data_IF_832714245729
#
_entry.id   IF_832714245729
#
_cell.length_a   1.000
_cell.length_b   1.000
_cell.length_c   1.000
_cell.angle_alpha   90.00
_cell.angle_beta   90.00
_cell.angle_gamma   90.00
#
_symmetry.space_group_name_H-M   'P 1'
#
loop_
_entity.id
_entity.type
_entity.pdbx_description
1 polymer ?
#
# COMPACT_ATOMS: atom_id res chain seq x y z
N UNK A 1 -4.47 -42.80 19.89
CA UNK A 1 -5.13 -40.96 19.52
C UNK A 1 -3.43 -40.20 18.90
N UNK A 2 -3.14 -40.31 17.98
CA UNK A 2 -1.89 -40.05 17.57
C UNK A 2 -2.03 -37.70 17.25
N UNK A 3 -1.10 -37.86 18.53
CA UNK A 3 -0.78 -36.43 17.65
C UNK A 3 0.09 -35.89 17.14
N UNK A 4 -0.79 -35.44 15.99
CA UNK A 4 0.16 -35.18 14.69
C UNK A 4 0.43 -33.98 14.45
N UNK A 5 1.53 -33.37 14.31
CA UNK A 5 2.22 -32.03 13.97
C UNK A 5 1.99 -31.69 12.89
N UNK A 6 1.39 -30.31 12.80
CA UNK A 6 0.77 -29.73 11.77
C UNK A 6 2.11 -28.90 11.59
N UNK A 7 2.96 -29.28 10.33
CA UNK A 7 4.45 -28.46 9.74
C UNK A 7 4.75 -29.26 8.73
N UNK A 8 4.30 -30.40 8.26
CA UNK A 8 4.70 -30.84 6.65
C UNK A 8 3.41 -31.67 6.13
N UNK A 9 2.06 -30.75 6.00
CA UNK A 9 1.12 -31.59 4.83
C UNK A 9 0.88 -30.96 3.72
N UNK A 10 1.71 -31.56 2.45
CA UNK A 10 1.54 -31.43 1.13
C UNK A 10 -0.44 -31.40 0.34
N UNK A 11 -0.66 -30.75 -0.57
CA UNK A 11 -1.61 -30.49 -1.24
C UNK A 11 -2.37 -31.79 -1.42
N UNK A 12 -1.81 -32.91 -1.54
CA UNK A 12 -1.77 -34.75 -2.29
C UNK A 12 -2.77 -34.86 -0.25
N UNK A 13 -2.01 -34.49 0.93
CA UNK A 13 -2.77 -34.75 2.12
C UNK A 13 -3.60 -34.11 2.84
N UNK A 14 -3.94 -33.06 1.72
CA UNK A 14 -4.92 -32.13 1.95
C UNK A 14 -6.07 -32.51 1.45
N UNK A 15 -6.49 -33.37 0.14
CA UNK A 15 -7.18 -34.20 -0.76
C UNK A 15 -7.75 -35.56 0.05
N UNK A 16 -6.83 -36.29 0.43
CA UNK A 16 -6.34 -37.55 1.19
C UNK A 16 -7.39 -37.32 2.69
N UNK A 17 -7.51 -35.95 3.56
CA UNK A 17 -8.38 -35.47 4.31
C UNK A 17 -9.71 -35.53 4.09
N UNK A 18 -9.83 -34.54 2.88
CA UNK A 18 -11.35 -34.51 2.52
C UNK A 18 -12.37 -35.51 2.12
N UNK A 19 -11.42 -36.80 1.14
CA UNK A 19 -12.04 -37.60 0.87
C UNK A 19 -12.00 -38.48 1.85
N UNK A 20 -11.52 -38.97 2.90
CA UNK A 20 -11.38 -39.35 4.44
C UNK A 20 -12.89 -39.08 5.51
N UNK A 21 -13.00 -37.79 5.75
CA UNK A 21 -13.25 -37.26 6.49
C UNK A 21 -14.75 -36.81 6.32
N UNK A 22 -15.33 -36.96 4.50
CA UNK A 22 -16.21 -36.42 3.80
C UNK A 22 -16.58 -35.04 4.27
N UNK A 23 -15.73 -34.44 4.01
CA UNK A 23 -16.24 -32.59 4.00
C UNK A 23 -16.71 -32.28 3.23
N UNK A 24 -17.29 -31.56 2.82
CA UNK A 24 -18.46 -30.63 1.54
C UNK A 24 -17.56 -29.69 0.43
N UNK A 25 -16.29 -29.41 1.00
CA UNK A 25 -15.79 -28.57 0.90
C UNK A 25 -14.35 -28.06 1.56
N UNK A 26 -13.25 -27.09 1.13
CA UNK A 26 -11.59 -27.41 1.11
C UNK A 26 -11.51 -26.50 2.60
N UNK A 27 -12.92 -25.53 2.77
CA UNK A 27 -13.66 -24.37 3.81
C UNK A 27 -13.77 -25.22 4.87
N UNK A 28 -14.39 -26.23 4.44
CA UNK A 28 -14.64 -27.08 6.16
C UNK A 28 -13.54 -27.81 6.72
N UNK A 29 -12.11 -27.92 6.15
CA UNK A 29 -11.45 -28.78 6.23
C UNK A 29 -10.42 -27.63 7.11
N UNK A 30 -10.27 -26.51 6.30
CA UNK A 30 -9.50 -25.21 6.70
C UNK A 30 -9.84 -24.90 8.34
N UNK A 31 -11.32 -24.37 8.22
CA UNK A 31 -11.86 -24.23 9.78
C UNK A 31 -11.79 -25.36 10.58
N UNK A 32 -11.85 -26.66 10.34
CA UNK A 32 -11.07 -27.50 11.26
C UNK A 32 -9.98 -27.95 11.66
N UNK A 33 -9.13 -26.96 10.88
CA UNK A 33 -7.58 -27.22 11.06
C UNK A 33 -7.01 -25.92 12.07
N UNK A 34 -7.75 -24.63 11.97
CA UNK A 34 -7.62 -23.41 12.17
C UNK A 34 -8.47 -23.87 14.36
N UNK A 35 -9.31 -24.19 13.80
CA UNK A 35 -9.41 -24.80 15.34
C UNK A 35 -8.87 -25.97 15.78
N UNK A 36 -8.15 -26.85 15.60
CA UNK A 36 -6.90 -27.47 16.18
C UNK A 36 -6.27 -26.76 16.64
N UNK A 37 -5.50 -25.76 15.81
CA UNK A 37 -4.40 -24.91 16.09
C UNK A 37 -4.65 -23.88 16.87
N UNK A 38 -5.99 -23.53 17.42
CA UNK A 38 -6.47 -22.45 18.40
C UNK A 38 -5.95 -23.51 19.79
N UNK A 39 -6.84 -24.95 19.45
CA UNK A 39 -6.54 -25.81 20.57
C UNK A 39 -5.00 -25.91 20.84
N UNK A 40 -4.06 -26.16 19.95
CA UNK A 40 -2.59 -26.00 20.62
C UNK A 40 -2.13 -25.46 20.91
N UNK A 41 -2.65 -23.99 20.48
CA UNK A 41 -1.90 -22.77 21.18
C UNK A 41 -2.78 -22.64 22.47
N UNK A 42 -3.04 -23.41 22.88
CA UNK A 42 -3.90 -23.24 24.10
C UNK A 42 -3.08 -24.08 25.26
N UNK A 43 -2.44 -25.24 24.49
CA UNK A 43 -1.56 -26.61 25.48
C UNK A 43 -0.21 -26.41 25.16
N UNK A 44 0.17 -24.65 24.92
CA UNK A 44 1.32 -24.73 25.26
C UNK A 44 2.51 -26.04 25.33
N UNK A 45 2.95 -25.61 23.79
CA UNK A 45 4.96 -26.47 23.64
C UNK A 45 5.53 -25.54 22.68
N UNK A 46 5.80 -24.28 22.99
CA UNK A 46 7.50 -23.38 22.69
C UNK A 46 8.48 -25.25 22.12
N UNK A 47 8.91 -24.80 20.80
CA UNK A 47 9.88 -25.77 20.30
C UNK A 47 10.47 -24.59 18.85
N UNK A 48 11.79 -24.20 20.17
CA UNK A 48 13.02 -23.41 19.30
C UNK A 48 13.02 -24.11 17.78
N UNK A 49 13.35 -23.94 16.63
CA UNK A 49 13.45 -24.76 15.43
C UNK A 49 13.95 -23.75 14.85
N UNK A 50 15.69 -24.21 14.71
CA UNK A 50 16.86 -23.31 14.17
C UNK A 50 17.01 -23.29 12.62
N UNK A 51 17.59 -22.34 12.20
CA UNK A 51 17.38 -21.71 11.18
C UNK A 51 18.22 -21.92 10.43
N UNK A 52 17.78 -23.02 9.13
CA UNK A 52 18.27 -23.27 7.76
C UNK A 52 18.93 -21.78 6.79
N UNK A 53 20.15 -21.71 6.52
CA UNK A 53 21.01 -20.38 5.63
C UNK A 53 20.73 -20.65 4.17
N UNK A 54 20.46 -19.99 3.83
CA UNK A 54 20.87 -19.86 2.41
C UNK A 54 19.99 -19.48 1.21
N UNK A 55 19.70 -18.47 0.76
CA UNK A 55 19.68 -18.04 -0.61
C UNK A 55 19.24 -16.46 -0.79
N UNK A 56 20.64 -15.97 -1.52
CA UNK A 56 20.97 -14.58 -1.48
C UNK A 56 19.21 -13.88 -1.21
N UNK A 57 19.19 -13.48 -0.30
CA UNK A 57 17.89 -12.27 -0.29
C UNK A 57 18.31 -10.91 -1.02
N UNK A 58 17.08 -11.27 -1.84
CA UNK A 58 16.46 -10.34 -1.92
C UNK A 58 15.59 -9.78 -0.69
N UNK A 59 16.26 -9.05 0.13
CA UNK A 59 15.20 -8.86 1.58
C UNK A 59 14.26 -7.93 0.99
N UNK A 60 13.01 -7.93 2.04
CA UNK A 60 11.60 -6.64 2.04
C UNK A 60 12.62 -5.48 2.37
N UNK A 61 12.55 -4.67 1.94
CA UNK A 61 12.96 -3.20 1.88
C UNK A 61 12.89 -3.01 3.94
N UNK A 62 14.08 -2.89 4.17
CA UNK A 62 14.70 -3.00 5.60
C UNK A 62 14.22 -2.20 6.83
N UNK A 63 13.27 -1.19 6.09
CA UNK A 63 12.35 0.06 6.67
C UNK A 63 10.83 -0.40 6.64
N UNK A 64 10.42 -1.36 6.21
CA UNK A 64 8.94 -1.59 6.45
C UNK A 64 8.10 -1.90 7.14
N UNK A 65 7.31 -0.15 7.91
CA UNK A 65 7.02 -0.65 8.84
C UNK A 65 5.97 -1.78 9.48
N UNK A 66 4.91 -2.59 8.13
CA UNK A 66 4.15 -3.33 8.01
C UNK A 66 4.93 -4.75 7.77
N UNK A 67 4.94 -5.95 8.75
CA UNK A 67 4.95 -7.24 8.49
C UNK A 67 4.86 -7.88 7.94
N UNK A 68 2.48 -8.44 8.26
CA UNK A 68 1.79 -8.74 7.47
C UNK A 68 0.95 -8.49 6.55
N UNK A 69 0.94 -6.77 5.90
CA UNK A 69 0.53 -6.08 5.05
C UNK A 69 1.29 -5.55 4.28
N UNK A 70 1.17 -5.63 3.07
CA UNK A 70 2.15 -5.66 1.65
C UNK A 70 1.82 -4.60 0.71
N UNK A 71 2.01 -4.11 -0.33
CA UNK A 71 1.52 -3.48 -1.66
C UNK A 71 1.83 -4.69 -2.56
N UNK A 72 1.57 -4.84 -3.38
CA UNK A 72 1.51 -5.76 -4.34
C UNK A 72 2.51 -5.66 -4.83
N UNK A 73 3.23 -4.59 -5.04
CA UNK A 73 4.47 -4.38 -5.63
C UNK A 73 5.50 -4.71 -4.94
N UNK A 74 5.65 -4.84 -3.80
CA UNK A 74 6.46 -5.35 -3.37
C UNK A 74 6.51 -6.34 -2.96
N UNK A 75 5.90 -7.58 -3.47
CA UNK A 75 5.87 -8.33 -3.13
C UNK A 75 6.40 -9.64 -4.04
N UNK A 76 7.27 -10.02 -3.14
CA UNK A 76 8.38 -11.43 -3.61
C UNK A 76 7.66 -12.88 -3.61
N UNK A 77 7.51 -12.91 -2.26
CA UNK A 77 7.02 -14.46 -1.67
C UNK A 77 5.44 -13.93 -1.06
N UNK A 78 4.85 -15.18 -1.08
CA UNK A 78 3.57 -15.49 -0.12
C UNK A 78 4.14 -16.38 0.89
N UNK A 79 3.14 -15.95 2.25
CA UNK A 79 3.25 -16.92 2.96
C UNK A 79 2.50 -18.42 2.62
N UNK A 80 2.98 -19.75 2.95
CA UNK A 80 1.99 -20.60 2.98
C UNK A 80 1.62 -20.57 1.70
N UNK A 81 2.13 -19.71 0.17
CA UNK A 81 1.73 -19.54 -1.09
C UNK A 81 0.25 -19.64 -1.26
N UNK A 82 -0.10 -18.46 -0.24
CA UNK A 82 -1.60 -18.32 -0.30
C UNK A 82 -1.19 -16.38 -0.15
N UNK A 83 -1.84 -15.80 -1.30
CA UNK A 83 -2.61 -14.06 -0.74
C UNK A 83 -4.12 -13.94 -0.32
N UNK A 84 -4.02 -12.61 -0.05
CA UNK A 84 -5.33 -12.34 -0.10
C UNK A 84 -5.59 -10.76 -0.36
N UNK A 85 -6.27 -9.88 -1.66
CA UNK A 85 -6.11 -8.82 -1.99
C UNK A 85 -7.07 -8.35 -1.57
N UNK A 86 -6.51 -7.13 -1.53
CA UNK A 86 -7.56 -5.92 -0.63
C UNK A 86 -7.57 -4.82 -1.23
N UNK A 87 -8.31 -3.79 -1.44
CA UNK A 87 -8.79 -2.68 -1.64
C UNK A 87 -8.79 -1.64 -0.84
N UNK A 88 -7.68 -0.71 -1.00
CA UNK A 88 -7.75 -0.11 0.34
C UNK A 88 -8.33 1.34 0.47
N UNK A 89 -8.97 1.91 -0.68
CA UNK A 89 -9.62 2.79 -0.37
C UNK A 89 -11.13 2.49 0.63
N UNK A 90 -11.73 0.89 0.39
CA UNK A 90 -13.21 0.58 0.73
C UNK A 90 -12.67 -0.66 1.82
N UNK A 91 -11.53 -1.07 1.97
CA UNK A 91 -11.76 -1.83 3.09
C UNK A 91 -12.45 -3.15 2.30
N UNK A 92 -12.64 -3.90 1.04
CA UNK A 92 -13.34 -4.86 0.20
C UNK A 92 -12.28 -5.67 -0.14
N UNK A 93 -12.34 -6.88 0.37
CA UNK A 93 -11.31 -8.11 -0.57
C UNK A 93 -11.94 -8.27 -2.13
N UNK A 94 -10.64 -8.09 -2.53
CA UNK A 94 -10.67 -8.11 -4.36
C UNK A 94 -10.35 -10.12 -4.82
N UNK A 95 -9.89 -10.59 -4.40
CA UNK A 95 -9.65 -11.70 -4.77
C UNK A 95 -8.63 -12.69 -3.64
N UNK A 96 -8.59 -14.35 -3.58
CA UNK A 96 -7.65 -15.01 -3.14
C UNK A 96 -6.75 -15.40 -4.12
N UNK A 97 -5.43 -15.80 -4.13
CA UNK A 97 -4.78 -16.58 -5.25
C UNK A 97 -4.31 -17.69 -4.04
N UNK A 98 -3.66 -18.31 -4.94
CA UNK A 98 -2.70 -19.28 -4.43
C UNK A 98 -2.09 -19.50 -5.56
N UNK A 99 -0.64 -19.09 -5.09
CA UNK A 99 0.48 -19.07 -5.82
C UNK A 99 1.56 -20.00 -5.74
N UNK A 100 2.90 -19.95 -6.65
CA UNK A 100 4.19 -20.77 -6.56
C UNK A 100 5.29 -19.62 -6.11
N UNK A 101 5.94 -19.89 -5.41
CA UNK A 101 7.12 -18.93 -4.73
C UNK A 101 7.83 -19.05 -5.57
N UNK A 102 9.14 -18.22 -5.99
CA UNK A 102 8.86 -17.04 -5.83
C UNK A 102 8.16 -16.43 -6.87
N UNK A 103 7.48 -15.30 -6.07
CA UNK A 103 6.03 -14.49 -7.18
C UNK A 103 6.96 -13.50 -7.82
N UNK A 104 5.94 -13.38 -9.32
CA UNK A 104 6.86 -12.03 -10.47
C UNK A 104 5.82 -11.61 -10.91
N UNK A 105 5.14 -9.96 -10.30
CA UNK A 105 3.93 -9.79 -11.11
C UNK A 105 4.53 -8.36 -11.61
N UNK A 106 4.31 -8.71 -13.03
CA UNK A 106 5.16 -7.87 -14.11
C UNK A 106 3.97 -6.29 -14.09
N UNK A 107 2.74 -6.72 -14.42
CA UNK A 107 1.56 -5.80 -14.39
C UNK A 107 0.22 -6.84 -13.83
N UNK A 108 -0.52 -6.26 -12.86
CA UNK A 108 -1.51 -6.29 -12.18
C UNK A 108 -2.56 -5.20 -12.36
N UNK A 109 -3.65 -5.47 -12.93
CA UNK A 109 -4.56 -4.78 -12.95
C UNK A 109 -6.00 -5.11 -12.37
N UNK A 110 -6.81 -4.46 -11.56
CA UNK A 110 -8.42 -4.69 -11.33
C UNK A 110 -8.99 -3.74 -11.18
N UNK A 111 -10.38 -4.06 -11.09
CA UNK A 111 -11.35 -2.89 -10.77
C UNK A 111 -11.94 -3.64 -9.63
N UNK A 112 -12.25 -3.03 -8.31
CA UNK A 112 -12.92 -3.03 -7.00
C UNK A 112 -14.13 -2.82 -7.64
N UNK A 113 -15.34 -4.29 -6.97
CA UNK A 113 -16.70 -4.28 -7.26
C UNK A 113 -17.72 -3.18 -6.16
N UNK A 114 -16.31 -2.88 -5.37
CA UNK A 114 -17.71 -1.94 -4.56
C UNK A 114 -17.06 -0.30 -5.05
N UNK A 115 -16.21 0.08 -4.61
CA UNK A 115 -15.92 1.21 -4.75
C UNK A 115 -15.46 2.10 -6.46
N UNK A 116 -15.73 0.94 -7.72
CA UNK A 116 -15.56 0.98 -9.11
C UNK A 116 -14.02 1.68 -9.48
N UNK A 117 -13.26 1.62 -8.19
CA UNK A 117 -12.10 2.41 -8.36
C UNK A 117 -11.15 1.42 -9.64
N UNK A 118 -10.07 2.00 -10.34
CA UNK A 118 -9.15 0.75 -10.99
C UNK A 118 -8.02 0.95 -10.30
N UNK A 119 -7.69 -0.28 -9.98
CA UNK A 119 -6.31 -0.49 -9.21
C UNK A 119 -5.24 -1.17 -9.41
N UNK A 120 -4.61 -0.72 -9.58
CA UNK A 120 -2.74 -1.53 -9.99
C UNK A 120 -2.28 -2.36 -8.73
N UNK A 121 -0.80 -2.63 -9.11
CA UNK A 121 -0.32 -3.20 -8.11
C UNK A 121 0.43 -1.86 -7.17
N UNK A 122 0.43 -1.00 -7.63
CA UNK A 122 1.09 -0.09 -6.40
C UNK A 122 0.07 0.31 -5.56
N UNK A 123 -1.40 0.26 -5.05
CA UNK A 123 -2.58 0.31 -4.26
C UNK A 123 -2.67 -1.31 -4.02
N UNK A 124 -2.80 -2.12 -4.83
CA UNK A 124 -3.13 -3.59 -3.59
C UNK A 124 -3.02 -3.84 -2.96
N UNK A 125 -3.25 -3.95 -1.40
CA UNK A 125 -2.50 -4.59 -0.58
C UNK A 125 -3.24 -6.42 -0.51
N UNK A 126 -1.61 -6.53 -0.62
CA UNK A 126 -1.84 -8.17 0.06
C UNK A 126 -1.69 -8.20 1.71
N UNK A 127 -2.70 -8.95 1.88
CA UNK A 127 -2.56 -9.32 3.15
C UNK A 127 -1.84 -10.80 3.75
N UNK A 128 -1.05 -11.19 4.48
CA UNK A 128 -0.11 -12.23 4.76
C UNK A 128 -0.95 -13.52 5.82
N UNK A 129 -0.67 -14.53 6.09
CA UNK A 129 -1.07 -15.32 7.03
C UNK A 129 -0.31 -14.98 8.61
N UNK A 130 -0.98 -14.32 9.22
CA UNK A 130 -0.39 -13.40 10.61
C UNK A 130 -1.44 -12.40 10.85
N UNK A 131 -1.67 -11.42 9.92
CA UNK A 131 -2.69 -10.37 10.30
C UNK A 131 -4.09 -10.91 10.87
N UNK A 132 -4.28 -10.02 12.15
CA UNK A 132 -5.57 -10.39 12.79
C UNK A 132 -6.71 -9.82 12.21
N UNK A 133 -6.71 -10.33 10.74
CA UNK A 133 -8.20 -9.66 9.69
C UNK A 133 -9.59 -9.55 10.46
N UNK A 134 -10.07 -10.58 11.33
CA UNK A 134 -11.06 -10.59 11.88
C UNK A 134 -11.28 -9.76 12.86
N UNK A 135 -10.14 -9.69 13.62
CA UNK A 135 -10.08 -8.35 14.76
C UNK A 135 -10.34 -7.00 14.06
N UNK A 136 -9.34 -7.07 13.09
CA UNK A 136 -9.62 -5.51 12.65
C UNK A 136 -10.78 -5.32 11.47
N UNK A 137 -11.59 -6.21 11.37
CA UNK A 137 -12.85 -5.74 10.57
C UNK A 137 -14.23 -5.75 11.71
N UNK A 138 -13.56 -6.68 13.04
CA UNK A 138 -14.85 -6.16 13.86
C UNK A 138 -14.58 -4.96 14.49
N UNK A 139 -13.33 -4.15 14.55
CA UNK A 139 -13.25 -3.41 15.14
C UNK A 139 -13.19 -1.83 14.37
N UNK A 140 -13.48 -2.17 13.23
CA UNK A 140 -13.44 -1.42 12.05
C UNK A 140 -12.40 -1.26 11.83
N UNK A 141 -10.91 -1.23 12.03
CA UNK A 141 -10.21 -0.40 11.82
C UNK A 141 -8.97 -0.82 10.59
N UNK A 142 -9.81 -1.91 9.59
CA UNK A 142 -9.15 -2.64 8.58
C UNK A 142 -8.53 -1.69 7.51
N UNK A 143 -9.80 -0.99 7.30
CA UNK A 143 -9.67 0.26 5.96
C UNK A 143 -8.26 1.29 6.67
N UNK A 144 -8.37 1.81 7.69
CA UNK A 144 -6.84 2.62 8.39
C UNK A 144 -5.66 2.20 8.17
N UNK A 145 -5.53 0.53 8.25
CA UNK A 145 -4.37 0.09 8.42
C UNK A 145 -4.34 0.07 6.79
N UNK A 146 -4.78 -0.30 6.00
CA UNK A 146 -4.33 -0.39 4.48
C UNK A 146 -4.36 0.56 4.24
N UNK A 147 -4.75 2.13 4.20
CA UNK A 147 -4.35 2.94 4.28
C UNK A 147 -2.97 3.77 4.23
N UNK A 148 -3.21 3.56 5.43
CA UNK A 148 -1.27 3.41 6.23
C UNK A 148 -0.58 3.15 5.48
N UNK A 149 -0.69 1.32 5.43
CA UNK A 149 0.15 0.91 4.20
C UNK A 149 0.39 1.51 2.87
N UNK A 150 -0.42 1.71 2.33
CA UNK A 150 -0.44 2.42 1.07
C UNK A 150 0.43 3.69 0.97
N UNK A 151 0.10 4.31 1.85
CA UNK A 151 0.89 6.01 2.04
C UNK A 151 2.21 5.67 2.43
N UNK A 152 2.52 4.73 3.44
CA UNK A 152 4.21 4.41 3.73
C UNK A 152 4.51 4.00 2.67
N UNK A 153 3.92 3.20 1.69
CA UNK A 153 4.56 2.46 0.24
C UNK A 153 5.15 3.60 -0.37
N UNK A 154 3.80 4.74 -1.03
CA UNK A 154 4.25 5.47 -2.06
C UNK A 154 4.81 6.58 -1.55
N UNK A 155 5.07 6.85 0.05
CA UNK A 155 6.59 7.42 0.42
C UNK A 155 7.79 6.76 0.24
N UNK A 156 8.10 5.74 0.71
CA UNK A 156 9.67 5.19 0.79
C UNK A 156 9.92 4.72 -0.88
N UNK A 157 8.65 4.45 -2.06
CA UNK A 157 8.87 4.20 -2.91
C UNK A 157 9.42 5.46 -4.50
N UNK A 158 8.68 6.79 -3.46
CA UNK A 158 9.62 7.90 -3.76
C UNK A 158 10.90 8.13 -3.25
N UNK A 159 10.88 8.24 -2.36
CA UNK A 159 12.39 8.15 -1.62
C UNK A 159 13.53 6.89 -2.64
N UNK A 160 12.86 5.93 -2.35
CA UNK A 160 14.07 5.38 -2.79
C UNK A 160 14.27 5.16 -4.62
N UNK A 161 13.19 5.77 -5.12
CA UNK A 161 13.49 5.78 -7.01
C UNK A 161 14.22 7.56 -6.86
N UNK A 162 14.11 8.50 -5.98
CA UNK A 162 15.22 9.83 -5.59
C UNK A 162 17.17 9.31 -5.67
N UNK A 163 17.05 8.23 -4.71
CA UNK A 163 18.13 7.99 -4.65
C UNK A 163 19.13 6.52 -5.28
N UNK A 164 17.73 6.18 -6.44
CA UNK A 164 17.96 5.28 -7.18
C UNK A 164 18.75 6.28 -8.45
N UNK A 165 20.04 6.10 -8.97
CA UNK A 165 20.30 6.83 -10.08
C UNK A 165 20.15 6.62 -11.40
N UNK A 166 19.11 5.39 -11.41
CA UNK A 166 19.56 4.16 -13.03
C UNK A 166 18.01 4.18 -13.44
N UNK A 167 17.01 5.20 -12.22
CA UNK A 167 15.83 5.17 -12.68
C UNK A 167 15.75 6.27 -13.82
N UNK A 168 14.79 6.09 -14.86
CA UNK A 168 14.20 7.05 -16.19
C UNK A 168 13.75 8.50 -15.68
N UNK A 169 14.22 9.57 -15.77
CA UNK A 169 13.32 10.68 -15.13
C UNK A 169 11.50 10.31 -15.25
N UNK A 170 11.72 10.20 -16.62
CA UNK A 170 10.11 9.79 -17.46
C UNK A 170 9.35 8.60 -16.30
N UNK A 171 10.39 7.35 -16.00
CA UNK A 171 9.20 6.62 -15.05
C UNK A 171 8.80 6.69 -13.98
N UNK A 172 9.40 8.06 -13.14
CA UNK A 172 9.16 8.28 -11.99
C UNK A 172 7.83 9.91 -12.12
N UNK A 173 8.00 10.56 -13.01
CA UNK A 173 7.16 11.54 -13.52
C UNK A 173 5.72 10.45 -13.70
N UNK A 174 5.64 9.57 -14.48
CA UNK A 174 4.57 8.45 -14.57
C UNK A 174 4.26 7.74 -13.42
N UNK A 175 4.53 7.37 -12.31
CA UNK A 175 4.77 6.94 -11.38
C UNK A 175 3.85 8.51 -10.18
N UNK A 176 4.44 9.18 -10.29
CA UNK A 176 3.81 10.63 -9.37
C UNK A 176 2.42 10.79 -10.34
N UNK A 177 2.68 10.71 -11.63
CA UNK A 177 0.91 11.29 -12.04
C UNK A 177 -0.03 9.93 -11.28
N UNK A 178 0.68 8.69 -11.44
CA UNK A 178 -0.40 7.69 -10.73
C UNK A 178 -0.47 7.83 -9.63
N UNK A 179 -0.17 8.09 -9.10
CA UNK A 179 -0.32 8.39 -7.48
C UNK A 179 -1.26 9.94 -7.08
N UNK A 180 -1.01 10.99 -7.98
CA UNK A 180 -2.00 11.68 -7.98
C UNK A 180 -3.53 11.28 -8.62
N UNK A 181 -3.00 10.59 -9.48
CA UNK A 181 -4.92 9.98 -10.05
C UNK A 181 -5.04 8.84 -8.54
N UNK A 182 -4.85 8.62 -7.63
CA UNK A 182 -5.22 8.01 -6.58
C UNK A 182 -5.76 8.89 -5.35
N UNK A 183 -5.17 9.63 -5.07
CA UNK A 183 -4.96 11.03 -4.61
C UNK A 183 -6.68 11.46 -4.76
N UNK A 184 -6.60 11.46 -5.80
CA UNK A 184 -7.51 12.37 -6.00
C UNK A 184 -9.08 11.72 -6.33
N UNK A 185 -9.12 10.25 -6.87
CA UNK A 185 -10.06 9.20 -6.54
C UNK A 185 -10.63 8.58 -5.31
N UNK A 186 -9.44 8.61 -4.06
CA UNK A 186 -9.78 7.72 -2.99
C UNK A 186 -10.21 9.04 -2.01
N UNK A 187 -9.99 10.63 -1.84
CA UNK A 187 -9.63 11.27 -1.42
C UNK A 187 -10.06 11.45 -0.05
N UNK A 188 -8.51 10.81 0.82
CA UNK A 188 -8.22 10.44 1.88
C UNK A 188 -7.68 11.63 2.33
N UNK A 189 -7.77 12.02 3.47
CA UNK A 189 -7.05 12.73 4.32
C UNK A 189 -5.86 12.35 4.46
N UNK A 190 -4.85 13.29 4.41
CA UNK A 190 -3.62 12.86 3.67
C UNK A 190 -2.51 13.46 5.62
N UNK A 191 -1.68 12.88 6.08
CA UNK A 191 -0.93 13.17 7.40
C UNK A 191 -0.28 14.46 7.04
N UNK A 192 -0.51 15.14 7.94
CA UNK A 192 0.72 16.58 7.84
C UNK A 192 2.37 16.56 8.11
N UNK A 193 2.67 15.26 8.14
CA UNK A 193 4.07 14.55 8.87
C UNK A 193 4.25 13.76 7.56
N UNK A 194 3.57 13.28 6.55
CA UNK A 194 4.11 12.47 5.15
C UNK A 194 4.23 13.86 4.73
N UNK A 195 5.42 13.64 3.20
CA UNK A 195 5.15 14.49 1.71
C UNK A 195 4.41 13.86 1.21
N UNK A 196 3.46 14.94 0.29
CA UNK A 196 2.11 14.52 -0.96
C UNK A 196 2.90 13.80 -1.68
N UNK A 197 2.23 13.02 -2.69
CA UNK A 197 2.29 12.35 -3.29
C UNK A 197 1.55 12.99 -4.65
N UNK A 198 0.42 13.51 -4.51
CA UNK A 198 -0.25 14.37 -5.64
C UNK A 198 -0.98 15.93 -5.37
N UNK A 199 -1.44 16.49 -6.33
CA UNK A 199 -1.48 18.15 -6.02
C UNK A 199 -3.03 18.58 -6.19
N UNK A 200 -4.09 18.84 -5.32
CA UNK A 200 -5.28 18.86 -5.62
C UNK A 200 -5.72 20.33 -5.32
N UNK A 201 -6.82 21.28 -5.62
CA UNK A 201 -7.06 22.30 -5.40
C UNK A 201 -7.89 22.35 -4.53
N UNK A 202 -7.82 23.70 -3.65
CA UNK A 202 -8.10 23.72 -2.74
C UNK A 202 -7.22 23.17 -1.22
N UNK A 203 -5.62 22.84 -1.65
CA UNK A 203 -4.65 22.54 -0.61
C UNK A 203 -4.07 23.59 -0.14
N UNK A 204 -3.83 24.03 0.73
CA UNK A 204 -2.36 24.45 1.46
C UNK A 204 -1.51 23.94 1.45
N UNK A 205 -0.35 24.02 0.97
CA UNK A 205 0.83 23.15 1.22
C UNK A 205 2.19 23.82 1.05
N UNK A 206 3.19 23.04 1.99
CA UNK A 206 4.19 24.04 3.07
C UNK A 206 5.48 23.33 1.93
N UNK A 207 5.76 24.15 1.37
CA UNK A 207 7.37 23.59 1.12
C UNK A 207 8.18 24.04 1.75
N UNK A 208 8.94 22.55 2.25
CA UNK A 208 10.20 22.52 3.73
C UNK A 208 11.19 22.73 2.59
N UNK A 209 11.69 23.02 1.78
CA UNK A 209 13.41 23.29 1.50
C UNK A 209 12.92 24.56 1.22
N UNK A 210 12.22 26.29 1.10
CA UNK A 210 12.47 26.81 0.66
C UNK A 210 11.55 27.80 1.86
N UNK A 211 11.11 27.16 2.63
CA UNK A 211 10.31 27.60 3.58
C UNK A 211 8.94 28.52 2.97
N UNK A 212 8.40 28.14 1.98
CA UNK A 212 7.38 28.77 1.84
C UNK A 212 5.54 28.46 1.73
N UNK A 213 4.83 28.75 2.01
CA UNK A 213 3.18 28.42 1.30
C UNK A 213 2.66 27.90 0.23
N UNK A 214 2.21 27.20 -0.41
CA UNK A 214 1.51 27.13 -1.70
C UNK A 214 0.24 27.07 -1.40
N UNK A 215 -1.25 28.21 -2.15
CA UNK A 215 -2.55 27.99 -1.63
C UNK A 215 -2.51 27.79 -3.34
N UNK A 216 -3.00 26.18 -3.52
CA UNK A 216 -4.00 25.40 -4.90
C UNK A 216 -5.12 26.13 -5.09
N UNK A 217 -5.16 26.97 -6.49
CA UNK A 217 -6.75 27.34 -6.71
C UNK A 217 -7.77 26.36 -7.65
N UNK A 218 -6.87 26.09 -8.47
CA UNK A 218 -7.23 25.63 -9.90
C UNK A 218 -6.74 24.93 -10.45
N UNK A 219 -7.16 23.75 -11.32
CA UNK A 219 -6.19 22.95 -12.58
C UNK A 219 -6.89 23.99 -13.77
N UNK A 220 -5.42 24.57 -14.56
CA UNK A 220 -5.36 25.18 -15.81
C UNK A 220 -5.79 24.29 -16.75
N UNK A 221 -5.39 23.04 -16.32
CA UNK A 221 -4.72 22.16 -17.66
C UNK A 221 -5.99 20.79 -17.69
N UNK A 222 -6.59 19.93 -18.54
CA UNK A 222 -6.67 18.42 -18.34
C UNK A 222 -5.88 17.81 -18.94
N UNK A 223 -4.79 17.13 -18.29
CA UNK A 223 -3.57 16.53 -18.85
C UNK A 223 -4.10 14.90 -18.41
N UNK A 224 -4.44 13.92 -19.61
CA UNK A 224 -4.93 12.84 -19.34
C UNK A 224 -3.60 11.42 -19.01
N UNK A 225 -2.47 11.70 -19.50
CA UNK A 225 -1.25 11.32 -19.06
C UNK A 225 -0.19 11.94 -18.33
N UNK A 226 -0.12 13.08 -17.73
CA UNK A 226 0.50 14.24 -16.51
C UNK A 226 0.18 14.55 -15.63
N UNK A 227 0.76 15.02 -14.99
CA UNK A 227 0.19 16.40 -13.83
C UNK A 227 -0.46 17.43 -14.52
N UNK A 228 -1.23 17.95 -13.96
CA UNK A 228 -2.22 18.95 -14.56
C UNK A 228 -0.97 20.44 -14.13
N UNK A 229 -1.61 21.32 -14.71
CA UNK A 229 -0.86 22.64 -13.79
C UNK A 229 -2.10 23.37 -13.29
N UNK A 230 -1.62 24.09 -12.51
CA UNK A 230 -2.22 24.53 -11.57
C UNK A 230 -1.97 26.55 -11.28
N UNK A 231 -3.24 27.04 -11.31
CA UNK A 231 -3.42 28.24 -10.80
C UNK A 231 -2.97 28.39 -8.94
N UNK A 232 -1.66 29.06 -8.38
CA UNK A 232 -1.56 29.10 -7.22
C UNK A 232 -0.72 30.23 -6.55
N UNK A 233 -1.50 30.98 -5.37
CA UNK A 233 -0.08 31.63 -4.89
C UNK A 233 0.41 30.88 -4.02
N UNK A 234 1.76 31.85 -3.68
CA UNK A 234 3.25 31.66 -3.19
C UNK A 234 3.24 32.54 -2.04
N UNK A 235 3.61 32.00 -0.29
CA UNK A 235 3.48 33.02 0.26
C UNK A 235 5.14 32.71 0.81
N UNK A 236 6.23 32.94 0.35
CA UNK A 236 7.17 32.98 0.61
C UNK A 236 7.63 33.66 2.07
N UNK A 237 8.38 33.02 2.76
CA UNK A 237 8.87 33.25 4.43
C UNK A 237 8.53 34.82 4.41
N UNK A 238 7.55 35.47 5.49
CA UNK A 238 7.13 37.21 5.99
C UNK A 238 6.98 37.94 4.56
N UNK A 239 6.00 37.29 3.68
CA UNK A 239 5.02 38.13 2.38
C UNK A 239 3.97 38.38 3.58
N UNK A 240 3.50 39.68 3.03
CA UNK A 240 2.30 39.88 3.39
C UNK A 240 1.06 39.05 2.45
N UNK A 241 0.33 38.78 3.06
CA UNK A 241 -0.68 37.92 2.03
C UNK A 241 -1.84 38.54 1.13
N UNK A 242 -1.87 40.01 1.54
CA UNK A 242 -2.50 40.66 0.35
C UNK A 242 -1.86 40.85 -0.69
N UNK A 243 -0.15 41.22 -0.31
CA UNK A 243 0.61 41.27 -1.89
C UNK A 243 1.09 39.95 -2.98
N UNK A 244 0.41 38.85 -1.98
CA UNK A 244 0.54 37.76 -3.06
C UNK A 244 -0.29 37.69 -3.89
N UNK A 245 0.63 37.17 -5.13
CA UNK A 245 -0.44 37.28 -6.88
C UNK A 245 -0.26 35.80 -7.19
N UNK A 246 -1.52 35.53 -7.94
CA UNK A 246 -1.81 34.51 -8.58
C UNK A 246 -0.20 33.86 -9.71
N UNK A 247 0.08 32.97 -10.08
CA UNK A 247 1.10 32.39 -10.74
C UNK A 247 0.23 31.46 -11.12
N UNK A 248 1.04 30.95 -12.52
CA UNK A 248 0.64 29.82 -12.83
C UNK A 248 1.98 28.47 -12.49
N UNK A 249 1.29 27.22 -11.65
CA UNK A 249 3.08 26.61 -11.32
C UNK A 249 2.44 25.38 -12.88
N UNK A 250 3.38 24.94 -13.52
CA UNK A 250 3.58 23.47 -14.69
C UNK A 250 3.69 23.26 -14.30
N UNK A 251 3.24 21.51 -14.81
CA UNK A 251 3.10 20.22 -14.43
C UNK A 251 4.74 19.50 -13.80
N UNK A 252 5.37 20.34 -14.61
CA UNK A 252 6.91 19.06 -14.44
C UNK A 252 7.47 20.50 -12.95
N UNK A 253 7.43 21.68 -12.81
CA UNK A 253 7.36 21.55 -11.27
C UNK A 253 6.87 21.27 -10.10
N UNK A 254 5.46 21.19 -10.65
CA UNK A 254 5.10 20.11 -9.52
C UNK A 254 5.54 18.92 -9.66
N UNK A 255 5.48 17.98 -10.74
CA UNK A 255 6.33 16.79 -10.25
C UNK A 255 7.40 16.89 -9.47
N UNK A 256 8.52 17.67 -9.90
CA UNK A 256 9.80 17.64 -9.64
C UNK A 256 9.41 18.25 -7.94
N UNK A 257 8.52 18.95 -7.34
CA UNK A 257 8.16 18.91 -5.78
C UNK A 257 7.65 18.07 -5.33
N UNK A 258 6.65 17.08 -5.71
CA UNK A 258 6.47 15.65 -5.39
C UNK A 258 7.79 15.34 -4.74
N UNK A 259 8.42 14.99 -6.26
CA UNK A 259 9.11 13.35 -6.56
C UNK A 259 10.78 13.83 -5.62
N UNK A 260 10.60 15.50 -5.17
CA UNK A 260 12.21 15.47 -4.28
C UNK A 260 11.36 15.80 -2.50
N UNK A 261 9.91 15.39 -2.67
CA UNK A 261 8.91 15.03 -1.35
C UNK A 261 9.33 16.25 -0.57
N UNK A 262 9.19 17.44 -1.36
CA UNK A 262 9.62 18.93 -0.53
C UNK A 262 8.15 19.34 -0.05
N UNK A 263 6.88 18.79 -0.13
CA UNK A 263 5.70 19.09 -0.14
C UNK A 263 4.64 18.46 1.15
N UNK A 264 4.07 19.30 2.18
CA UNK A 264 3.81 18.47 2.76
C UNK A 264 1.96 19.69 3.26
N UNK A 265 1.38 18.46 3.64
CA UNK A 265 -0.23 19.51 3.79
C UNK A 265 0.45 20.40 5.18
N UNK A 266 -0.51 21.73 4.88
CA UNK A 266 -0.95 22.39 5.96
C UNK A 266 -2.21 22.83 6.35
N UNK A 267 -2.46 22.16 7.70
CA UNK A 267 -3.79 22.13 8.09
C UNK A 267 -4.39 23.89 7.92
N UNK A 268 -5.26 24.06 7.59
CA UNK A 268 -5.92 25.92 7.52
C UNK A 268 -6.25 25.76 9.22
N UNK A 269 -5.61 26.83 9.47
CA UNK A 269 -6.03 27.31 10.85
C UNK A 269 -7.58 27.56 10.93
N UNK A 270 -8.05 26.99 12.15
CA UNK A 270 -9.65 27.43 11.36
C UNK A 270 -9.79 28.67 11.99
#
# INVERSE_FOLDING_TARGET
>A
MATIRVRDWTKKQIEEILEEESHSSHDSVIKALLKDRELAKFAGTDIETEESTSNADQQPPENKAFDELTVLSEMYRADNDVLFLWCPNCGKELAHLTLENPIDISIFEMECQRCLNHLDQHVIIAIEIGYPIEEKLVEDNLQADLKECTIDYWDRHLEQSTENTVTEESAIEQLVWQFDQYVRNFQWDWPDDVPVVGFEAGDTLHNKVDDELIEVIEPVTENRNALDSFEVKRYPEGTDPNEARTEIMDSNMIANLIINRSLYLEEDEP
#
